data_IF_167644500216
#
_entry.id   IF_167644500216
#
_cell.length_a   1.000
_cell.length_b   1.000
_cell.length_c   1.000
_cell.angle_alpha   90.00
_cell.angle_beta   90.00
_cell.angle_gamma   90.00
#
_symmetry.space_group_name_H-M   'P 1'
#
loop_
_entity.id
_entity.type
_entity.pdbx_description
1 polymer ?
#
# COMPACT_ATOMS: atom_id res chain seq x y z
N UNK A 1 16.99 45.91 -7.76
CA UNK A 1 16.41 44.40 -8.04
C UNK A 1 17.62 43.54 -8.51
N UNK A 2 18.08 42.99 -7.68
CA UNK A 2 19.71 41.90 -8.02
C UNK A 2 18.26 40.27 -7.19
N UNK A 3 18.40 39.95 -9.17
CA UNK A 3 17.73 38.16 -8.87
C UNK A 3 18.79 37.32 -8.33
N UNK A 4 18.20 36.81 -7.72
CA UNK A 4 19.26 35.30 -6.55
C UNK A 4 18.37 34.38 -7.26
N UNK A 5 19.37 33.53 -8.49
CA UNK A 5 18.89 32.75 -9.19
C UNK A 5 19.96 32.26 -9.02
N UNK A 6 20.56 31.28 -8.38
CA UNK A 6 21.83 30.25 -8.30
C UNK A 6 21.70 29.40 -7.16
N UNK A 7 20.24 29.57 -6.05
CA UNK A 7 20.72 28.41 -4.76
C UNK A 7 20.15 27.41 -4.61
N UNK A 8 18.66 27.10 -5.91
CA UNK A 8 17.70 26.32 -5.85
C UNK A 8 18.56 24.80 -6.66
N UNK A 9 19.25 25.25 -7.21
CA UNK A 9 20.00 23.59 -8.13
C UNK A 9 20.71 22.84 -7.12
N UNK A 10 21.74 23.70 -6.61
CA UNK A 10 23.45 23.32 -5.95
C UNK A 10 22.33 22.25 -4.13
N UNK A 11 20.76 22.98 -3.90
CA UNK A 11 20.36 22.12 -3.00
C UNK A 11 19.55 20.99 -3.38
N UNK A 12 19.09 21.12 -4.51
CA UNK A 12 18.73 19.37 -5.31
C UNK A 12 19.94 18.69 -5.72
N UNK A 13 20.89 18.86 -5.79
CA UNK A 13 21.88 17.93 -6.14
C UNK A 13 22.79 17.26 -4.82
N UNK A 14 22.73 17.99 -3.80
CA UNK A 14 22.99 17.40 -2.33
C UNK A 14 21.99 16.73 -1.89
N UNK A 15 20.74 16.90 -2.20
CA UNK A 15 19.68 16.01 -1.65
C UNK A 15 19.46 14.76 -2.57
N UNK A 16 19.59 15.24 -3.55
CA UNK A 16 19.07 13.82 -4.48
C UNK A 16 20.80 12.71 -3.88
N UNK A 17 21.71 13.08 -3.68
CA UNK A 17 22.86 12.48 -3.41
C UNK A 17 22.81 11.70 -1.84
N UNK A 18 21.96 12.76 -0.68
CA UNK A 18 21.78 12.30 0.37
C UNK A 18 20.62 11.44 0.77
N UNK A 19 19.65 11.29 -0.40
CA UNK A 19 18.31 10.59 -0.54
C UNK A 19 19.31 8.66 -1.36
N UNK A 20 20.04 9.25 -2.21
CA UNK A 20 20.64 7.88 -2.86
C UNK A 20 21.79 7.19 -1.59
N UNK A 21 22.08 8.24 -0.74
CA UNK A 21 23.07 7.50 0.46
C UNK A 21 22.10 6.64 1.17
N UNK A 22 21.22 7.41 1.89
CA UNK A 22 19.94 7.03 2.84
C UNK A 22 19.62 6.14 2.24
N UNK A 23 19.18 5.97 0.86
CA UNK A 23 18.44 4.62 0.16
C UNK A 23 19.38 3.33 0.03
N UNK A 24 20.80 3.79 -0.15
CA UNK A 24 21.57 2.89 -0.33
C UNK A 24 22.21 2.23 1.06
N UNK A 25 21.92 2.75 2.40
CA UNK A 25 22.38 2.72 3.85
C UNK A 25 20.71 1.66 3.67
N UNK A 26 19.41 2.33 3.85
CA UNK A 26 18.03 1.07 4.11
C UNK A 26 18.20 0.04 3.01
N UNK A 27 18.71 0.27 1.89
CA UNK A 27 18.91 -1.11 1.20
C UNK A 27 19.52 -2.08 1.80
N UNK A 28 20.75 -1.75 2.41
CA UNK A 28 21.62 -2.37 3.27
C UNK A 28 21.15 -3.29 4.54
N UNK A 29 19.90 -3.17 5.27
CA UNK A 29 19.54 -3.49 6.11
C UNK A 29 18.36 -4.57 5.87
N UNK A 30 18.69 -5.49 5.76
CA UNK A 30 17.99 -7.22 6.01
C UNK A 30 16.87 -7.03 7.03
N UNK A 31 16.02 -6.15 6.97
CA UNK A 31 14.89 -5.82 8.09
C UNK A 31 14.11 -6.93 8.15
N UNK A 32 14.48 -8.12 9.63
CA UNK A 32 13.42 -9.30 9.57
C UNK A 32 11.88 -9.10 9.82
N UNK A 33 11.57 -7.81 9.16
CA UNK A 33 9.64 -7.71 9.10
C UNK A 33 9.80 -7.54 7.69
N UNK A 34 10.71 -7.34 6.61
CA UNK A 34 10.34 -7.32 5.46
C UNK A 34 10.68 -8.89 5.06
N UNK A 35 11.35 -9.64 4.97
CA UNK A 35 11.70 -11.17 4.95
C UNK A 35 10.52 -11.61 5.56
N UNK A 36 9.95 -11.34 7.13
CA UNK A 36 8.63 -12.32 7.37
C UNK A 36 7.41 -11.81 6.58
N UNK A 37 7.31 -10.75 6.13
CA UNK A 37 6.08 -10.03 4.94
C UNK A 37 6.15 -11.44 4.06
N UNK A 38 7.47 -11.08 3.42
CA UNK A 38 7.44 -12.00 2.15
C UNK A 38 7.37 -13.51 1.88
N UNK A 39 7.95 -13.65 3.42
CA UNK A 39 7.36 -15.04 3.33
C UNK A 39 6.27 -15.51 3.88
N UNK A 40 5.38 -14.75 4.70
CA UNK A 40 3.91 -14.66 4.63
C UNK A 40 3.22 -14.41 3.13
N UNK A 41 3.22 -14.07 2.83
CA UNK A 41 2.81 -13.95 1.04
C UNK A 41 3.81 -15.15 0.22
N UNK A 42 4.41 -15.62 0.32
CA UNK A 42 4.60 -16.81 -0.26
C UNK A 42 3.75 -17.68 0.21
N UNK A 43 3.83 -18.38 1.47
CA UNK A 43 2.83 -18.98 1.71
C UNK A 43 1.60 -18.81 1.64
N UNK A 44 1.03 -17.63 1.66
CA UNK A 44 -0.87 -17.45 1.09
C UNK A 44 -0.86 -17.73 -0.09
N UNK A 45 0.18 -17.69 -0.75
CA UNK A 45 0.33 -17.85 -2.23
C UNK A 45 0.07 -19.65 -2.87
N UNK A 46 0.72 -19.96 -1.90
CA UNK A 46 0.61 -21.79 -1.96
C UNK A 46 -0.76 -21.76 -1.50
N UNK A 47 -1.19 -21.38 -0.74
CA UNK A 47 -2.75 -21.82 -0.01
C UNK A 47 -3.59 -21.05 -0.68
N UNK A 48 -3.88 -19.92 -1.37
CA UNK A 48 -4.88 -19.72 -2.17
C UNK A 48 -5.04 -20.12 -3.31
N UNK A 49 -4.22 -20.86 -4.16
CA UNK A 49 -3.82 -21.49 -5.09
C UNK A 49 -4.60 -22.92 -5.12
N UNK A 50 -4.23 -23.17 -3.72
CA UNK A 50 -4.60 -24.94 -3.77
C UNK A 50 -6.03 -24.53 -3.45
N UNK A 51 -6.75 -23.80 -2.67
CA UNK A 51 -8.38 -23.23 -2.23
C UNK A 51 -8.85 -23.06 -3.79
N UNK A 52 -7.99 -21.86 -4.65
CA UNK A 52 -9.34 -21.23 -6.11
C UNK A 52 -9.41 -22.66 -6.57
N UNK A 53 -7.93 -23.44 -6.75
CA UNK A 53 -8.19 -24.67 -7.87
C UNK A 53 -9.23 -25.67 -7.38
N UNK A 54 -9.39 -26.36 -5.75
CA UNK A 54 -10.17 -27.26 -5.38
C UNK A 54 -12.14 -26.02 -5.89
N UNK A 55 -11.90 -24.98 -5.74
CA UNK A 55 -13.47 -24.21 -5.57
C UNK A 55 -13.71 -24.43 -6.99
N UNK A 56 -12.79 -23.98 -8.23
CA UNK A 56 -12.93 -23.71 -9.49
C UNK A 56 -13.21 -25.04 -9.99
N UNK A 57 -12.82 -26.75 -9.66
CA UNK A 57 -12.77 -27.76 -10.08
C UNK A 57 -14.25 -28.25 -10.12
N UNK A 58 -14.83 -27.89 -9.14
CA UNK A 58 -16.15 -28.24 -9.16
C UNK A 58 -17.12 -27.47 -10.02
N UNK A 59 -16.42 -26.34 -11.20
CA UNK A 59 -17.56 -25.45 -12.38
C UNK A 59 -17.55 -26.20 -13.24
N UNK A 60 -18.73 -26.32 -13.70
CA UNK A 60 -19.04 -27.19 -15.52
C UNK A 60 -18.24 -26.59 -16.52
N UNK A 61 -17.71 -27.15 -16.86
CA UNK A 61 -16.89 -26.67 -18.24
C UNK A 61 -15.04 -26.25 -18.01
N UNK A 62 -15.48 -25.38 -16.98
CA UNK A 62 -14.29 -24.41 -16.50
C UNK A 62 -13.37 -25.33 -15.35
N UNK A 63 -14.48 -26.02 -14.53
CA UNK A 63 -12.94 -27.48 -14.13
C UNK A 63 -11.65 -27.93 -14.57
N UNK A 64 -12.59 -28.38 -15.71
CA UNK A 64 -11.28 -28.97 -16.60
C UNK A 64 -9.52 -28.31 -16.85
N UNK A 65 -9.69 -27.03 -16.61
CA UNK A 65 -8.69 -26.08 -16.43
C UNK A 65 -7.97 -24.87 -15.16
N UNK A 66 -9.33 -25.85 -14.04
CA UNK A 66 -9.02 -25.05 -13.10
C UNK A 66 -7.51 -25.16 -12.27
N UNK A 67 -6.43 -25.99 -12.91
CA UNK A 67 -5.08 -25.75 -12.09
C UNK A 67 -4.32 -24.97 -12.78
N UNK A 68 -4.77 -24.23 -13.98
CA UNK A 68 -3.93 -23.27 -15.26
C UNK A 68 -5.10 -22.18 -14.72
N UNK A 69 -6.25 -21.89 -14.46
CA UNK A 69 -7.18 -20.73 -14.00
C UNK A 69 -6.57 -20.31 -13.11
N UNK A 70 -6.28 -21.39 -12.06
CA UNK A 70 -6.00 -21.23 -10.37
C UNK A 70 -4.34 -20.42 -10.39
N UNK A 71 -3.82 -21.22 -11.08
CA UNK A 71 -1.91 -20.43 -11.10
C UNK A 71 -2.16 -19.03 -11.76
N UNK A 72 -3.13 -19.43 -12.54
CA UNK A 72 -2.88 -17.65 -13.68
C UNK A 72 -3.57 -16.55 -12.49
N UNK A 73 -4.88 -16.36 -12.13
CA UNK A 73 -5.50 -15.76 -11.11
C UNK A 73 -4.28 -15.71 -9.98
N UNK A 74 -4.30 -16.73 -9.28
CA UNK A 74 -2.97 -16.59 -7.89
C UNK A 74 -1.98 -15.62 -8.81
N UNK A 75 -0.75 -16.50 -9.61
CA UNK A 75 0.19 -15.66 -9.99
C UNK A 75 -0.02 -14.11 -10.19
N UNK A 76 -1.02 -13.59 -10.15
CA UNK A 76 -1.84 -12.55 -10.98
C UNK A 76 -1.94 -11.35 -9.52
N UNK A 77 -2.83 -11.86 -8.63
CA UNK A 77 -2.81 -11.46 -7.35
C UNK A 77 -1.83 -11.53 -6.66
N UNK A 78 -0.80 -12.58 -6.57
CA UNK A 78 0.35 -12.48 -5.93
C UNK A 78 1.52 -11.11 -6.46
N UNK A 79 1.49 -11.12 -7.63
CA UNK A 79 2.66 -9.89 -8.31
C UNK A 79 1.81 -8.72 -8.06
N UNK A 80 0.49 -8.37 -7.97
CA UNK A 80 0.35 -7.12 -7.29
C UNK A 80 0.33 -6.56 -6.17
N UNK A 81 0.11 -7.85 -5.10
CA UNK A 81 0.58 -7.71 -3.38
C UNK A 81 2.30 -7.53 -3.65
N UNK A 82 2.63 -8.40 -4.45
CA UNK A 82 4.04 -7.97 -4.23
C UNK A 82 4.64 -6.70 -4.48
N UNK A 83 3.81 -5.83 -5.79
CA UNK A 83 4.31 -4.34 -6.27
C UNK A 83 4.03 -3.61 -4.82
N UNK A 84 2.66 -3.84 -4.66
CA UNK A 84 2.36 -3.18 -3.38
C UNK A 84 2.83 -2.70 -2.03
N UNK A 85 3.82 -3.80 -1.98
CA UNK A 85 4.35 -4.18 -0.56
C UNK A 85 6.09 -3.62 -1.31
N UNK A 86 6.39 -3.84 -2.50
CA UNK A 86 7.56 -3.01 -3.22
C UNK A 86 7.44 -1.11 -2.69
N UNK A 87 6.40 -0.45 -3.17
CA UNK A 87 5.42 0.29 -2.86
C UNK A 87 5.82 0.74 -1.40
N UNK A 88 4.86 -0.38 -0.64
CA UNK A 88 4.31 0.47 0.40
C UNK A 88 5.81 0.69 1.63
N UNK A 89 7.16 -0.47 1.04
CA UNK A 89 8.47 -0.72 2.35
C UNK A 89 9.10 0.58 1.73
N UNK A 90 9.03 1.23 0.32
CA UNK A 90 9.34 2.35 0.22
C UNK A 90 8.72 3.67 0.63
N UNK A 91 7.55 3.72 0.80
CA UNK A 91 6.36 4.93 1.38
C UNK A 91 7.07 4.69 2.82
N UNK A 92 7.28 3.68 3.32
CA UNK A 92 7.25 3.56 4.90
C UNK A 92 8.51 3.80 5.70
N UNK A 93 9.79 3.72 4.63
CA UNK A 93 10.61 4.06 5.15
C UNK A 93 10.99 5.63 4.88
N UNK A 94 10.24 6.55 4.27
CA UNK A 94 10.72 7.86 3.86
C UNK A 94 9.96 8.64 5.38
N UNK A 95 10.92 9.49 5.66
CA UNK A 95 10.72 10.13 6.99
C UNK A 95 9.50 10.75 6.71
N UNK A 96 9.57 12.03 5.25
CA UNK A 96 8.63 12.78 5.47
C UNK A 96 7.20 12.09 4.90
N UNK A 97 6.62 11.25 5.02
CA UNK A 97 5.75 10.23 5.16
C UNK A 97 5.44 10.42 6.97
N UNK A 98 6.22 9.98 7.38
CA UNK A 98 5.83 10.21 9.35
C UNK A 98 5.67 11.30 9.48
N UNK A 99 6.70 12.49 9.30
CA UNK A 99 6.34 14.04 9.91
C UNK A 99 5.05 14.29 8.86
N UNK A 100 4.98 14.45 7.83
CA UNK A 100 3.52 14.42 7.65
C UNK A 100 2.00 13.99 7.92
N UNK A 101 2.05 12.82 8.35
CA UNK A 101 1.39 12.61 8.98
C UNK A 101 0.83 12.96 10.46
N UNK A 102 2.14 12.78 11.27
CA UNK A 102 1.86 13.39 11.92
C UNK A 102 1.88 14.98 12.42
N UNK A 103 2.44 15.62 11.57
CA UNK A 103 1.78 16.83 11.39
C UNK A 103 0.10 16.96 11.37
N UNK A 104 -0.29 16.62 10.43
CA UNK A 104 -2.27 16.55 10.33
C UNK A 104 -2.29 15.92 11.47
N UNK A 105 -1.87 14.92 12.09
CA UNK A 105 -2.52 14.28 13.50
C UNK A 105 -2.60 15.34 14.61
N UNK A 106 -1.48 15.58 14.58
CA UNK A 106 -1.25 17.17 15.92
C UNK A 106 -2.04 18.39 15.49
N UNK A 107 -2.21 18.79 14.37
CA UNK A 107 -3.67 19.37 14.06
C UNK A 107 -4.45 19.00 14.41
N UNK A 108 -5.21 17.54 14.44
CA UNK A 108 -6.22 17.49 15.12
C UNK A 108 -6.75 17.03 16.38
N UNK A 109 -5.35 17.29 17.06
CA UNK A 109 -4.93 16.91 18.65
C UNK A 109 -5.19 18.38 18.95
N UNK A 110 -5.09 19.44 17.86
CA UNK A 110 -4.74 20.77 19.04
C UNK A 110 -6.54 20.84 18.76
N UNK A 111 -7.27 20.98 17.22
CA UNK A 111 -8.51 21.03 17.47
C UNK A 111 -9.36 20.63 18.43
N UNK A 112 -9.18 19.46 18.67
CA UNK A 112 -9.63 19.06 19.90
C UNK A 112 -9.34 19.38 21.42
N UNK A 113 -8.36 20.28 21.74
CA UNK A 113 -8.17 21.11 23.33
C UNK A 113 -9.21 20.50 24.15
N UNK A 114 -10.56 21.30 23.93
CA UNK A 114 -11.45 22.15 24.46
C UNK A 114 -11.99 20.99 25.02
N UNK A 115 -12.10 19.80 24.17
CA UNK A 115 -12.99 17.81 24.18
C UNK A 115 -12.20 17.36 25.59
N UNK A 116 -10.99 17.32 25.84
CA UNK A 116 -10.49 16.67 26.86
C UNK A 116 -9.45 16.02 26.35
N UNK A 117 -8.75 15.08 27.19
CA UNK A 117 -7.06 14.60 26.54
C UNK A 117 -7.79 13.48 25.72
N UNK A 118 -8.67 12.49 25.75
CA UNK A 118 -8.88 11.58 25.66
C UNK A 118 -9.75 11.76 24.32
N UNK A 119 -10.49 12.92 23.87
CA UNK A 119 -10.95 13.06 22.51
C UNK A 119 -9.91 13.65 21.62
N UNK A 120 -8.72 14.49 22.47
CA UNK A 120 -7.58 14.39 21.54
C UNK A 120 -6.30 13.47 21.03
N UNK A 121 -6.45 12.01 22.20
CA UNK A 121 -5.57 11.30 21.85
C UNK A 121 -6.32 10.38 20.54
N UNK A 122 -7.74 10.62 20.55
CA UNK A 122 -8.36 9.68 19.77
C UNK A 122 -8.41 10.39 18.12
N UNK A 123 -8.79 12.02 18.31
CA UNK A 123 -8.39 12.26 17.06
C UNK A 123 -7.39 12.35 16.08
N UNK A 124 -6.08 13.13 17.20
CA UNK A 124 -4.76 12.01 16.60
C UNK A 124 -4.79 10.76 16.00
N UNK A 125 -4.69 9.76 16.56
CA UNK A 125 -4.98 8.00 16.34
C UNK A 125 -5.95 7.97 15.14
N UNK A 126 -6.98 8.42 15.34
CA UNK A 126 -8.24 8.09 13.62
C UNK A 126 -7.17 9.31 12.20
N UNK A 127 -6.44 10.47 12.93
CA UNK A 127 -5.89 10.87 11.69
C UNK A 127 -4.45 10.52 10.77
N UNK A 128 -3.79 9.71 12.24
CA UNK A 128 -2.96 8.79 11.52
C UNK A 128 -3.30 7.52 10.91
N UNK A 129 -3.70 6.80 11.53
CA UNK A 129 -4.82 5.19 10.51
C UNK A 129 -5.61 6.02 9.54
N UNK A 130 -5.60 7.23 9.28
CA UNK A 130 -6.90 7.65 7.97
C UNK A 130 -5.34 7.86 6.89
N UNK A 131 -4.32 8.67 7.07
CA UNK A 131 -3.28 8.94 6.22
C UNK A 131 -2.77 7.47 5.98
N UNK A 132 -2.33 6.31 7.24
CA UNK A 132 -2.23 5.18 6.10
C UNK A 132 -2.88 4.55 5.27
N UNK A 133 -4.16 4.50 5.66
CA UNK A 133 -5.27 3.81 4.90
C UNK A 133 -5.22 4.47 3.31
N UNK A 134 -4.90 6.02 3.29
CA UNK A 134 -4.80 6.35 1.93
C UNK A 134 -4.26 6.28 1.28
N UNK A 135 -2.79 6.37 2.55
CA UNK A 135 -1.23 5.55 1.23
C UNK A 135 -1.23 4.26 1.03
N UNK A 136 -2.07 3.28 1.40
CA UNK A 136 -2.06 2.04 0.80
C UNK A 136 -3.05 1.48 -0.24
N UNK A 137 -4.09 2.71 -0.22
CA UNK A 137 -4.63 2.96 -1.79
C UNK A 137 -4.42 3.26 -2.33
N UNK A 138 -3.56 3.88 -2.64
CA UNK A 138 -3.05 4.78 -3.24
C UNK A 138 -2.01 4.24 -4.11
N UNK A 139 -0.79 3.16 -3.02
CA UNK A 139 -0.21 2.52 -3.62
C UNK A 139 -1.02 1.02 -4.36
N UNK A 140 -1.77 0.31 -3.86
CA UNK A 140 -2.39 -0.24 -4.94
C UNK A 140 -3.43 0.06 -5.69
N UNK A 141 -3.68 1.15 -6.20
CA UNK A 141 -4.17 1.92 -7.04
C UNK A 141 -2.91 2.14 -8.42
N UNK A 142 -1.68 2.55 -7.51
CA UNK A 142 -0.68 2.32 -8.63
C UNK A 142 0.02 1.03 -9.01
N UNK A 143 -0.28 0.44 -7.98
CA UNK A 143 -0.03 -1.65 -8.13
C UNK A 143 -0.51 -1.95 -9.75
N UNK A 144 -1.83 -1.69 -9.34
CA UNK A 144 -2.80 -2.25 -10.26
C UNK A 144 -3.29 -1.52 -11.20
N UNK A 145 -2.60 -0.57 -11.62
CA UNK A 145 -2.42 0.49 -12.79
C UNK A 145 -0.82 0.39 -13.83
N UNK A 146 0.06 0.08 -13.19
CA UNK A 146 1.62 -1.02 -13.42
C UNK A 146 1.35 -2.17 -14.34
N UNK A 147 0.37 -2.63 -13.87
CA UNK A 147 0.08 -3.70 -14.72
C UNK A 147 -0.74 -3.79 -15.67
N UNK A 148 -1.47 -2.30 -16.24
CA UNK A 148 -2.41 -1.95 -17.17
C UNK A 148 -4.00 -2.47 -16.89
N UNK A 149 -4.25 -2.69 -15.20
CA UNK A 149 -5.41 -3.15 -14.74
C UNK A 149 -6.49 -1.95 -14.44
N UNK A 150 -6.91 -1.53 -15.42
CA UNK A 150 -8.06 -0.76 -14.45
C UNK A 150 -9.43 -1.09 -14.32
N UNK A 151 -9.88 -1.29 -13.27
CA UNK A 151 -11.40 -1.39 -13.22
C UNK A 151 -12.25 -0.45 -13.71
N UNK A 152 -13.11 -0.56 -14.35
CA UNK A 152 -14.21 0.56 -14.82
C UNK A 152 -15.29 0.07 -14.12
N UNK A 153 -15.96 1.32 -13.76
CA UNK A 153 -17.07 1.83 -13.95
C UNK A 153 -18.39 1.15 -12.52
N UNK A 154 -18.50 -0.01 -13.90
CA UNK A 154 -19.26 -1.19 -13.43
C UNK A 154 -18.78 -1.85 -12.86
N UNK A 155 -17.65 -2.86 -13.00
CA UNK A 155 -17.08 -3.22 -12.24
C UNK A 155 -16.93 -3.32 -10.69
N UNK A 156 -16.38 -2.03 -10.15
CA UNK A 156 -16.51 -1.05 -9.37
C UNK A 156 -17.76 -1.23 -7.73
N UNK A 157 -18.86 -0.76 -8.71
CA UNK A 157 -19.98 -1.40 -8.32
C UNK A 157 -20.45 -2.02 -8.61
N UNK A 158 -20.32 -3.23 -9.27
CA UNK A 158 -20.47 -4.72 -8.78
C UNK A 158 -19.84 -5.36 -6.93
N UNK A 159 -18.36 -4.86 -7.28
CA UNK A 159 -18.41 -5.27 -6.16
C UNK A 159 -18.41 -4.55 -4.68
N UNK A 160 -18.46 -3.61 -4.33
CA UNK A 160 -19.08 -3.14 -4.18
C UNK A 160 -20.43 -3.72 -3.83
N UNK A 161 -21.31 -3.64 -4.43
CA UNK A 161 -22.41 -4.46 -3.80
C UNK A 161 -22.51 -5.52 -3.26
N UNK A 162 -21.89 -6.44 -3.76
CA UNK A 162 -21.07 -8.00 -3.28
C UNK A 162 -20.81 -7.65 -1.75
N UNK A 163 -20.09 -6.88 -1.67
CA UNK A 163 -19.08 -6.32 -0.37
C UNK A 163 -20.88 -5.88 0.60
N UNK A 164 -21.23 -5.07 -0.11
CA UNK A 164 -22.85 -4.71 0.93
C UNK A 164 -23.03 -5.79 1.33
N UNK A 165 -23.86 -6.70 0.10
CA UNK A 165 -24.72 -7.80 0.63
C UNK A 165 -24.05 -8.81 1.66
N UNK A 166 -22.47 -9.33 1.83
CA UNK A 166 -22.06 -10.20 2.36
C UNK A 166 -21.82 -9.15 4.20
N UNK A 167 -21.77 -7.68 4.00
CA UNK A 167 -21.43 -7.62 5.32
C UNK A 167 -22.91 -6.75 6.15
N UNK A 168 -23.99 -6.67 5.81
CA UNK A 168 -24.94 -7.00 6.15
C UNK A 168 -25.73 -8.53 6.94
#
# INVERSE_FOLDING_TARGET
MATITTTTTEITDEFEKAAMDGAKKALNENSPFWGGVEWFINFLRTHVKAFFTTHIKSIPIIGQFAARVGTTVTEFIFTVLGTLIGFLKVVWNSPQIWDQAHAMAMQAWNANADNGLLAQIYAYGKKMAGYFLEIIKQCFERAVKAHGLEMNLTEKQAISGLLDSLLN
#
